data_IF_968838459698
#
_entry.id   IF_968838459698
#
_cell.length_a   1.000
_cell.length_b   1.000
_cell.length_c   1.000
_cell.angle_alpha   90.00
_cell.angle_beta   90.00
_cell.angle_gamma   90.00
#
_symmetry.space_group_name_H-M   'P 1'
#
loop_
_entity.id
_entity.type
_entity.pdbx_description
1 polymer ?
#
# COMPACT_ATOMS: atom_id res chain seq x y z
N UNK A 1 24.45 -90.82 34.70
CA UNK A 1 24.08 -90.15 34.08
C UNK A 1 23.16 -89.45 34.51
N UNK A 2 22.89 -88.55 34.99
CA UNK A 2 21.35 -87.14 34.88
C UNK A 2 21.53 -86.30 36.12
N UNK A 3 22.35 -85.24 36.25
CA UNK A 3 22.19 -83.89 37.08
C UNK A 3 21.07 -83.65 36.22
N UNK A 4 20.24 -82.98 37.48
CA UNK A 4 19.12 -82.45 37.19
C UNK A 4 19.40 -80.93 37.81
N UNK A 5 20.23 -80.09 36.87
CA UNK A 5 20.49 -78.56 36.91
C UNK A 5 18.81 -77.88 36.89
N UNK A 6 18.57 -77.72 38.58
CA UNK A 6 17.85 -76.71 38.32
C UNK A 6 18.29 -75.40 38.42
N UNK A 7 17.95 -74.49 37.33
CA UNK A 7 18.22 -73.45 36.80
C UNK A 7 17.27 -72.30 37.62
N UNK A 8 17.30 -71.89 38.48
CA UNK A 8 16.87 -70.82 39.53
C UNK A 8 16.15 -70.10 38.18
N UNK A 9 15.13 -69.72 37.75
CA UNK A 9 14.69 -68.42 36.98
C UNK A 9 15.36 -67.02 37.71
N UNK A 10 16.07 -66.49 36.66
CA UNK A 10 16.84 -65.56 37.11
C UNK A 10 15.63 -64.19 37.07
N UNK A 11 15.04 -63.61 38.58
CA UNK A 11 14.42 -63.23 39.30
C UNK A 11 14.88 -61.04 38.47
N UNK A 12 14.52 -61.31 37.17
CA UNK A 12 14.65 -59.67 36.90
C UNK A 12 14.08 -58.75 37.97
N UNK A 13 15.52 -57.90 38.45
CA UNK A 13 15.10 -56.74 39.03
C UNK A 13 13.15 -56.36 38.81
N UNK A 14 12.91 -55.37 40.02
CA UNK A 14 11.98 -54.76 39.26
C UNK A 14 12.30 -53.08 39.13
N UNK A 15 12.28 -52.84 38.43
CA UNK A 15 12.65 -51.33 37.70
C UNK A 15 11.55 -50.38 36.96
N UNK A 16 11.86 -49.11 37.85
CA UNK A 16 11.16 -47.90 37.56
C UNK A 16 11.83 -47.24 36.29
N UNK A 17 10.86 -47.14 35.39
CA UNK A 17 11.09 -46.31 33.94
C UNK A 17 10.19 -45.36 33.95
N UNK A 18 10.89 -44.16 33.52
CA UNK A 18 10.19 -42.69 33.19
C UNK A 18 10.07 -42.87 31.49
N UNK A 19 9.19 -42.18 31.06
CA UNK A 19 8.84 -41.99 29.99
C UNK A 19 7.84 -40.32 29.15
N UNK A 20 8.52 -39.83 28.10
CA UNK A 20 7.67 -38.72 28.06
C UNK A 20 7.46 -39.15 26.63
N UNK A 21 6.01 -38.57 26.04
CA UNK A 21 5.24 -38.88 24.89
C UNK A 21 4.73 -37.10 24.77
N UNK A 22 5.04 -36.32 23.68
CA UNK A 22 6.27 -36.85 23.02
C UNK A 22 7.83 -37.26 23.30
N UNK A 23 8.24 -38.57 22.79
CA UNK A 23 9.75 -37.71 23.26
C UNK A 23 10.77 -36.69 23.14
N UNK A 24 10.51 -36.02 22.06
CA UNK A 24 10.58 -35.12 21.99
C UNK A 24 9.97 -33.06 21.62
N UNK A 25 9.81 -32.86 23.01
CA UNK A 25 8.34 -32.15 22.49
C UNK A 25 9.08 -31.11 21.95
N UNK A 26 8.18 -30.12 21.65
CA UNK A 26 8.40 -28.89 21.02
C UNK A 26 8.25 -27.71 21.90
N UNK A 27 8.58 -26.28 21.96
CA UNK A 27 8.11 -25.33 22.55
C UNK A 27 6.71 -25.05 22.79
N UNK A 28 5.81 -24.81 23.75
CA UNK A 28 4.80 -24.72 23.94
C UNK A 28 3.49 -26.08 23.99
N UNK A 29 4.11 -27.19 23.20
CA UNK A 29 3.55 -28.54 23.08
C UNK A 29 3.02 -28.97 24.50
N UNK A 30 2.30 -29.52 24.84
CA UNK A 30 2.25 -30.58 26.00
C UNK A 30 2.59 -31.77 25.83
N UNK A 31 3.08 -32.08 27.04
CA UNK A 31 3.79 -33.64 27.30
C UNK A 31 3.71 -34.45 28.37
N UNK A 32 3.16 -35.27 28.04
CA UNK A 32 2.83 -36.54 29.11
C UNK A 32 3.81 -37.54 29.57
N UNK A 33 4.36 -37.05 31.09
CA UNK A 33 5.18 -37.73 31.63
C UNK A 33 4.79 -38.92 32.35
N UNK A 34 4.87 -40.42 31.73
CA UNK A 34 4.51 -42.14 32.22
C UNK A 34 5.52 -42.44 33.11
N UNK A 35 5.53 -42.50 34.42
CA UNK A 35 6.16 -43.47 35.32
C UNK A 35 5.80 -44.75 35.31
N UNK A 36 6.47 -46.10 34.66
CA UNK A 36 6.23 -47.58 34.71
C UNK A 36 7.08 -48.09 35.12
N UNK A 37 5.93 -49.20 36.13
CA UNK A 37 6.49 -50.48 36.88
C UNK A 37 6.81 -51.71 35.86
N UNK A 38 7.98 -51.97 35.24
CA UNK A 38 8.26 -53.25 34.76
C UNK A 38 8.65 -53.90 35.98
N UNK A 39 8.00 -54.78 36.07
CA UNK A 39 7.91 -56.22 37.22
C UNK A 39 7.61 -57.24 36.25
N UNK A 40 7.96 -58.33 36.57
CA UNK A 40 8.02 -59.75 36.30
C UNK A 40 6.80 -60.48 36.86
N UNK A 41 6.25 -60.31 37.87
CA UNK A 41 5.33 -60.23 38.79
C UNK A 41 3.99 -59.40 38.74
N UNK A 42 2.76 -60.00 38.50
CA UNK A 42 1.63 -58.59 38.79
C UNK A 42 1.59 -58.65 40.49
N UNK A 43 2.19 -57.26 40.52
CA UNK A 43 2.05 -56.59 41.75
C UNK A 43 0.77 -55.86 42.22
N UNK A 44 -0.33 -56.39 42.36
CA UNK A 44 -2.10 -55.71 42.94
C UNK A 44 -1.28 -54.57 44.16
N UNK A 45 -0.54 -54.15 43.91
CA UNK A 45 0.11 -53.20 45.01
C UNK A 45 -0.74 -51.65 44.63
N UNK A 46 -1.05 -51.38 45.29
CA UNK A 46 -1.30 -49.54 44.86
C UNK A 46 -0.29 -48.49 44.77
N UNK A 47 -0.02 -48.19 43.91
CA UNK A 47 1.56 -47.73 44.09
C UNK A 47 1.07 -46.11 44.08
N UNK A 48 1.77 -44.91 44.61
CA UNK A 48 1.66 -43.57 44.56
C UNK A 48 2.88 -43.29 43.67
N UNK A 49 2.42 -42.43 43.01
CA UNK A 49 4.10 -41.58 42.39
C UNK A 49 3.85 -40.23 42.64
N UNK A 50 5.63 -39.81 42.06
CA UNK A 50 5.93 -38.20 42.33
C UNK A 50 6.81 -37.99 41.02
N UNK A 51 6.79 -36.95 41.08
CA UNK A 51 7.67 -36.41 39.66
C UNK A 51 8.79 -35.15 39.61
N UNK A 52 9.70 -35.50 39.29
CA UNK A 52 10.95 -34.57 39.54
C UNK A 52 11.23 -33.89 38.26
N UNK A 53 11.95 -32.71 38.48
CA UNK A 53 12.90 -32.50 37.24
C UNK A 53 14.13 -31.44 38.39
N UNK A 54 15.31 -31.58 37.45
CA UNK A 54 16.27 -30.57 37.50
C UNK A 54 15.97 -29.02 38.47
N UNK A 55 15.11 -28.67 37.83
CA UNK A 55 14.17 -27.29 38.05
C UNK A 55 13.46 -27.30 39.91
N UNK A 56 12.85 -28.62 39.87
CA UNK A 56 11.58 -28.67 41.18
C UNK A 56 10.82 -29.33 41.48
N UNK A 57 10.47 -29.98 41.95
CA UNK A 57 9.09 -30.83 41.91
C UNK A 57 8.14 -30.28 41.43
N UNK A 58 7.53 -31.31 40.41
CA UNK A 58 6.63 -30.83 39.47
C UNK A 58 5.21 -31.02 40.14
N UNK A 59 5.12 -32.18 40.98
CA UNK A 59 3.88 -32.60 41.08
C UNK A 59 3.52 -31.62 42.63
N UNK A 60 2.46 -31.37 43.16
CA UNK A 60 2.55 -31.39 44.37
C UNK A 60 2.11 -32.11 45.44
N UNK A 61 2.49 -33.25 45.28
CA UNK A 61 2.45 -34.11 46.12
C UNK A 61 2.21 -35.93 45.67
N UNK A 62 2.43 -36.65 46.32
CA UNK A 62 1.88 -38.46 45.49
C UNK A 62 0.58 -38.59 45.35
N UNK A 63 0.71 -38.74 44.09
CA UNK A 63 -0.21 -39.31 43.16
C UNK A 63 -0.86 -40.67 43.14
N UNK A 64 -1.80 -41.10 43.21
CA UNK A 64 -2.27 -42.54 42.37
C UNK A 64 -2.35 -42.65 41.18
N UNK A 65 -1.88 -41.72 39.69
CA UNK A 65 -1.89 -41.63 38.28
C UNK A 65 -0.35 -41.61 38.40
N UNK A 66 0.16 -42.82 37.24
CA UNK A 66 1.40 -42.94 37.08
C UNK A 66 1.33 -41.99 35.34
N UNK A 67 0.73 -40.79 35.39
CA UNK A 67 0.85 -39.96 34.70
C UNK A 67 1.23 -38.50 34.74
N UNK A 68 1.60 -37.89 34.27
CA UNK A 68 1.37 -36.27 34.85
C UNK A 68 1.71 -35.60 33.53
N UNK A 69 0.64 -34.82 33.38
CA UNK A 69 0.07 -33.74 32.18
C UNK A 69 0.92 -32.61 32.45
N UNK A 70 2.10 -32.23 31.64
CA UNK A 70 2.18 -30.48 31.55
C UNK A 70 2.04 -30.03 30.22
N UNK A 71 1.29 -29.46 30.78
CA UNK A 71 0.48 -28.54 29.64
C UNK A 71 1.09 -27.68 28.45
N UNK A 72 2.60 -27.02 28.54
CA UNK A 72 3.13 -26.26 27.97
C UNK A 72 4.49 -26.66 28.24
N UNK A 73 5.36 -27.04 27.69
CA UNK A 73 6.81 -27.37 27.85
C UNK A 73 7.80 -26.33 26.96
N UNK A 74 9.00 -25.25 27.85
CA UNK A 74 9.47 -24.35 27.23
C UNK A 74 11.14 -24.54 26.74
N UNK A 75 11.84 -23.92 26.11
CA UNK A 75 13.05 -24.66 26.39
C UNK A 75 14.08 -24.56 27.60
N UNK A 76 13.16 -23.35 28.56
CA UNK A 76 14.04 -23.42 29.69
C UNK A 76 13.65 -24.82 30.86
N UNK A 77 12.70 -25.62 30.33
CA UNK A 77 12.23 -26.55 30.51
C UNK A 77 13.06 -28.01 30.40
N UNK A 78 13.85 -27.61 29.53
CA UNK A 78 14.94 -28.64 29.25
C UNK A 78 15.60 -29.15 30.39
N UNK A 79 15.81 -30.77 30.52
CA UNK A 79 17.09 -30.82 31.58
C UNK A 79 16.65 -32.84 31.93
N UNK A 80 17.08 -32.63 32.88
CA UNK A 80 17.09 -34.25 33.59
C UNK A 80 15.06 -34.22 34.19
N UNK A 81 14.92 -35.73 34.21
CA UNK A 81 13.40 -36.16 34.95
C UNK A 81 13.64 -37.32 35.30
N UNK A 82 12.85 -37.15 36.13
CA UNK A 82 12.90 -38.71 37.15
C UNK A 82 11.51 -38.82 37.92
N UNK A 83 10.83 -40.05 38.03
CA UNK A 83 9.66 -40.15 38.82
C UNK A 83 10.48 -41.36 39.82
N UNK A 84 9.52 -41.48 41.12
CA UNK A 84 9.47 -42.06 42.22
C UNK A 84 8.10 -42.63 42.63
N UNK A 85 8.53 -44.24 43.21
CA UNK A 85 7.26 -44.94 43.38
C UNK A 85 7.52 -45.63 44.81
N UNK A 86 6.02 -45.05 45.47
CA UNK A 86 6.16 -46.11 46.86
C UNK A 86 4.93 -47.14 46.98
N UNK A 87 4.86 -47.98 47.72
CA UNK A 87 3.38 -48.61 48.61
C UNK A 87 3.87 -48.29 49.89
N UNK A 88 2.53 -48.77 50.64
CA UNK A 88 2.20 -48.55 52.30
C UNK A 88 3.29 -48.76 52.92
N UNK A 89 4.39 -50.45 52.12
CA UNK A 89 5.42 -51.40 52.82
C UNK A 89 6.34 -51.48 52.13
N UNK A 90 6.87 -50.14 51.06
CA UNK A 90 7.95 -50.79 50.06
C UNK A 90 8.95 -49.43 50.46
N UNK A 91 10.10 -49.64 50.42
CA UNK A 91 10.96 -48.35 50.07
C UNK A 91 10.94 -47.76 48.63
N UNK A 92 10.83 -46.43 48.38
CA UNK A 92 11.04 -45.36 47.33
C UNK A 92 12.04 -46.38 46.46
N UNK A 93 11.14 -46.41 45.61
CA UNK A 93 11.65 -46.69 43.99
C UNK A 93 11.64 -45.54 43.29
N UNK A 94 13.28 -45.53 42.56
CA UNK A 94 13.44 -43.98 41.56
C UNK A 94 14.21 -44.67 40.46
N UNK A 95 12.94 -43.78 39.70
CA UNK A 95 13.65 -44.41 38.47
C UNK A 95 15.12 -43.82 37.80
N UNK A 96 15.22 -44.09 36.54
CA UNK A 96 16.79 -43.79 35.94
C UNK A 96 15.98 -42.24 35.72
N UNK A 97 17.33 -41.16 35.57
CA UNK A 97 17.10 -39.87 34.80
C UNK A 97 16.86 -40.32 33.20
N UNK A 98 16.10 -39.26 32.58
CA UNK A 98 15.47 -39.07 31.45
C UNK A 98 15.60 -37.71 31.32
N UNK A 99 16.94 -37.58 30.08
CA UNK A 99 16.67 -36.02 29.92
C UNK A 99 15.92 -36.21 28.55
N UNK A 100 14.94 -34.78 28.69
CA UNK A 100 14.34 -34.33 27.41
C UNK A 100 14.64 -32.53 27.44
N UNK A 101 14.68 -32.89 26.06
CA UNK A 101 15.42 -32.09 25.55
C UNK A 101 14.14 -31.17 24.47
N UNK A 102 13.43 -29.99 25.16
CA UNK A 102 12.59 -29.44 24.30
C UNK A 102 13.45 -28.68 22.86
N UNK A 103 12.53 -28.95 21.58
CA UNK A 103 12.93 -28.12 20.50
C UNK A 103 12.17 -27.26 20.19
N UNK A 104 13.24 -26.27 19.46
CA UNK A 104 12.39 -24.96 19.31
C UNK A 104 12.08 -24.98 17.47
N UNK A 105 10.88 -25.24 16.86
CA UNK A 105 10.83 -24.93 15.29
C UNK A 105 11.32 -23.76 15.08
N UNK A 106 11.68 -23.35 13.64
CA UNK A 106 12.55 -22.70 13.04
C UNK A 106 11.33 -21.52 12.60
N UNK A 107 11.32 -20.25 12.62
CA UNK A 107 10.52 -19.50 11.86
C UNK A 107 10.57 -19.65 10.16
N UNK A 108 9.73 -19.82 9.66
CA UNK A 108 8.98 -20.11 8.35
C UNK A 108 8.42 -19.56 7.22
N UNK A 109 8.09 -19.27 6.04
CA UNK A 109 6.85 -18.76 5.65
C UNK A 109 6.39 -17.09 6.01
N UNK A 110 7.82 -16.34 6.18
CA UNK A 110 7.09 -14.80 6.45
C UNK A 110 6.36 -14.18 5.50
N UNK A 111 5.20 -13.30 5.88
CA UNK A 111 4.76 -12.47 5.04
C UNK A 111 4.79 -11.32 5.96
N UNK A 112 4.35 -10.34 5.09
CA UNK A 112 4.26 -8.72 5.45
C UNK A 112 2.93 -8.56 5.09
N UNK A 113 1.91 -8.14 5.15
CA UNK A 113 0.26 -7.17 5.23
C UNK A 113 0.73 -5.30 5.83
N UNK A 114 -0.35 -5.32 4.70
CA UNK A 114 -0.82 -3.66 5.53
C UNK A 114 -2.14 -3.79 5.51
N UNK A 115 -2.32 -2.55 6.65
CA UNK A 115 -3.68 -2.30 6.94
C UNK A 115 -4.09 -0.66 6.67
N UNK A 116 -4.40 -0.13 6.06
CA UNK A 116 -5.31 -0.66 5.12
C UNK A 116 -4.90 -1.27 3.53
N UNK A 117 -5.86 -2.40 3.58
CA UNK A 117 -5.28 -3.44 2.75
C UNK A 117 -4.93 -3.03 1.11
N UNK A 118 -3.60 -3.69 0.86
CA UNK A 118 -3.32 -2.91 -0.90
C UNK A 118 -2.45 -1.91 -0.73
N UNK A 119 -1.77 -1.58 0.08
CA UNK A 119 -0.77 -0.56 0.63
C UNK A 119 -0.86 0.90 -0.22
N UNK A 120 -2.47 2.06 -0.69
CA UNK A 120 -2.75 2.37 -1.02
C UNK A 120 -3.72 3.61 -0.11
N UNK A 121 -2.36 4.35 0.60
CA UNK A 121 -2.73 5.25 1.98
C UNK A 121 -2.97 6.76 1.60
N UNK A 122 -3.61 7.61 2.02
CA UNK A 122 -3.50 8.97 2.23
C UNK A 122 -2.60 9.43 3.12
N UNK A 123 -2.19 10.70 2.34
CA UNK A 123 -0.86 11.35 3.34
C UNK A 123 -1.85 12.24 4.05
N UNK A 124 -1.64 11.92 5.94
CA UNK A 124 -1.69 11.99 7.01
C UNK A 124 -2.37 10.78 7.73
N UNK A 125 -2.58 9.95 6.85
CA UNK A 125 -3.56 8.65 7.61
C UNK A 125 -2.74 8.10 8.59
N UNK A 126 -3.16 6.54 9.27
CA UNK A 126 -2.87 5.53 10.11
C UNK A 126 -2.15 4.25 8.68
N UNK A 127 -1.22 3.87 8.66
CA UNK A 127 -0.49 2.65 8.32
C UNK A 127 0.29 2.02 9.44
N UNK A 128 -0.14 0.22 8.82
CA UNK A 128 -0.18 -0.43 10.29
C UNK A 128 0.73 -2.17 8.98
N UNK A 129 2.15 -2.32 9.52
CA UNK A 129 2.39 -2.78 8.57
C UNK A 129 2.39 -4.37 10.00
N UNK A 130 2.08 -5.00 9.17
CA UNK A 130 2.01 -6.72 10.05
C UNK A 130 2.66 -7.81 9.31
N UNK A 131 3.38 -7.90 10.27
CA UNK A 131 4.40 -9.12 10.05
C UNK A 131 4.03 -10.03 10.70
N UNK A 132 3.92 -11.51 9.61
CA UNK A 132 3.43 -12.61 10.37
C UNK A 132 4.46 -13.98 9.88
N UNK A 133 4.52 -14.89 10.89
CA UNK A 133 5.28 -16.50 10.60
C UNK A 133 4.31 -17.75 10.35
N UNK A 134 4.12 -18.46 9.63
CA UNK A 134 3.32 -19.47 9.43
C UNK A 134 3.53 -20.34 10.25
N UNK A 135 5.08 -20.56 10.69
CA UNK A 135 5.82 -21.41 11.94
C UNK A 135 6.88 -20.70 12.55
N UNK A 136 6.98 -21.14 13.92
CA UNK A 136 7.93 -20.40 14.57
C UNK A 136 7.57 -20.85 16.41
N UNK A 137 8.22 -20.75 16.86
CA UNK A 137 8.17 -20.94 18.59
C UNK A 137 8.93 -20.34 19.47
N UNK A 138 8.55 -20.40 20.72
CA UNK A 138 9.21 -19.92 21.56
C UNK A 138 9.35 -17.74 21.09
N UNK A 139 10.35 -17.40 21.40
CA UNK A 139 10.34 -15.77 21.55
C UNK A 139 11.25 -15.43 19.89
N UNK A 140 9.92 -14.24 18.96
CA UNK A 140 10.44 -14.35 17.93
C UNK A 140 10.36 -12.99 18.09
N UNK A 141 11.74 -12.45 17.14
CA UNK A 141 12.17 -10.90 16.64
C UNK A 141 11.66 -10.52 15.55
N UNK A 142 10.61 -9.59 15.73
CA UNK A 142 10.50 -8.79 13.95
C UNK A 142 10.98 -7.97 14.08
N UNK A 143 12.41 -7.35 12.91
CA UNK A 143 12.63 -6.51 12.37
C UNK A 143 11.67 -5.67 10.80
N UNK A 144 11.12 -5.00 10.91
CA UNK A 144 10.61 -3.79 9.90
C UNK A 144 11.79 -2.65 8.85
N UNK A 145 11.71 -3.35 7.94
CA UNK A 145 12.32 -2.66 7.15
C UNK A 145 11.83 -1.88 5.81
N UNK A 146 12.58 -0.61 5.67
CA UNK A 146 12.18 0.56 4.19
C UNK A 146 13.35 0.78 3.46
N UNK A 147 12.50 0.81 2.08
CA UNK A 147 13.66 0.37 1.13
C UNK A 147 14.27 -0.67 0.74
N UNK A 148 14.68 -0.63 -0.20
CA UNK A 148 15.47 -1.17 -0.68
C UNK A 148 16.69 -1.69 -0.21
N UNK A 149 17.52 -0.30 0.29
CA UNK A 149 18.46 -0.64 1.22
C UNK A 149 18.61 -1.05 2.54
N UNK A 150 17.77 -1.05 2.86
CA UNK A 150 16.82 -2.16 4.22
C UNK A 150 17.28 -1.14 5.60
N UNK A 151 16.79 0.28 5.62
CA UNK A 151 16.69 1.06 6.74
C UNK A 151 15.81 1.00 7.61
N UNK A 152 16.15 -0.19 8.79
CA UNK A 152 15.53 -0.64 9.68
C UNK A 152 14.81 0.02 10.64
N UNK A 153 13.25 0.08 10.92
CA UNK A 153 12.00 0.71 11.61
C UNK A 153 12.15 0.53 12.50
N UNK A 154 12.21 -0.70 12.94
CA UNK A 154 11.68 -1.19 14.30
C UNK A 154 12.23 -2.70 14.35
N UNK A 155 12.36 -3.10 15.86
CA UNK A 155 12.66 -4.25 16.21
C UNK A 155 12.17 -4.59 17.51
N UNK A 156 10.86 -5.61 17.51
CA UNK A 156 10.20 -6.04 17.88
C UNK A 156 10.76 -7.82 18.11
N UNK A 157 10.43 -8.16 20.08
CA UNK A 157 11.02 -9.23 20.02
C UNK A 157 9.27 -10.20 20.96
N UNK A 158 8.84 -11.10 20.76
CA UNK A 158 7.75 -11.35 21.20
C UNK A 158 7.22 -12.85 21.01
N UNK A 159 6.60 -13.54 22.41
CA UNK A 159 6.26 -14.48 21.82
C UNK A 159 4.83 -15.01 21.25
N UNK A 160 4.81 -14.64 19.85
CA UNK A 160 3.87 -14.50 18.91
C UNK A 160 4.46 -14.85 17.60
N UNK A 161 3.48 -15.31 16.65
CA UNK A 161 3.85 -15.88 15.25
C UNK A 161 3.88 -14.87 14.61
N UNK A 162 2.80 -13.34 15.00
CA UNK A 162 2.52 -11.85 14.21
C UNK A 162 3.01 -10.88 15.17
N UNK A 163 3.42 -9.82 14.68
CA UNK A 163 4.08 -8.64 15.06
C UNK A 163 3.10 -7.32 14.12
N UNK A 164 2.89 -6.32 14.69
CA UNK A 164 2.58 -5.13 14.43
C UNK A 164 3.20 -3.73 14.66
N UNK A 165 4.11 -3.49 13.08
CA UNK A 165 4.25 -1.55 13.11
C UNK A 165 3.63 -1.13 12.76
N UNK A 166 3.64 0.19 13.91
CA UNK A 166 2.60 2.05 12.91
C UNK A 166 3.53 2.71 12.53
N UNK A 167 2.76 3.66 11.69
CA UNK A 167 3.29 4.91 11.21
C UNK A 167 1.68 5.81 11.53
N UNK A 168 1.74 6.18 12.33
CA UNK A 168 0.67 7.65 12.66
C UNK A 168 0.28 8.26 11.89
N UNK A 169 1.28 8.35 11.50
CA UNK A 169 0.49 9.61 10.16
C UNK A 169 2.18 9.60 8.83
N UNK A 170 1.01 9.18 7.57
CA UNK A 170 1.87 8.83 6.59
C UNK A 170 2.24 10.40 5.77
N UNK A 171 3.39 9.93 5.55
CA UNK A 171 3.80 11.19 4.91
C UNK A 171 4.49 10.59 3.27
N UNK A 172 4.51 11.76 2.18
CA UNK A 172 4.85 11.25 0.85
C UNK A 172 6.13 10.24 0.99
N UNK A 173 7.10 10.52 1.51
CA UNK A 173 8.37 10.18 1.78
C UNK A 173 8.16 8.35 2.19
N UNK A 174 7.25 7.84 3.08
CA UNK A 174 7.14 6.93 2.88
C UNK A 174 6.36 5.79 1.80
N UNK A 175 6.07 6.26 0.91
CA UNK A 175 5.66 6.07 -0.65
C UNK A 175 6.95 5.08 -0.96
N UNK A 176 7.16 3.92 -0.25
CA UNK A 176 8.37 3.18 -0.59
C UNK A 176 7.85 1.37 -0.62
N UNK A 177 8.86 0.58 -1.09
CA UNK A 177 8.95 -0.87 -0.50
C UNK A 177 9.39 -1.39 0.74
N UNK A 178 8.34 -2.16 1.00
CA UNK A 178 8.64 -2.84 2.52
C UNK A 178 8.72 -4.12 2.97
N UNK A 179 9.71 -4.43 3.69
CA UNK A 179 9.45 -6.05 4.16
C UNK A 179 9.73 -5.94 5.70
N UNK A 180 9.60 -7.47 5.95
CA UNK A 180 9.92 -7.68 7.86
C UNK A 180 10.80 -8.72 7.55
N UNK A 181 12.01 -8.92 8.63
CA UNK A 181 12.69 -10.47 8.65
C UNK A 181 11.96 -10.73 10.62
N UNK A 182 11.69 -12.14 10.28
CA UNK A 182 11.53 -12.75 11.29
C UNK A 182 12.45 -13.95 11.88
N UNK A 183 12.86 -13.59 13.31
CA UNK A 183 14.25 -15.25 13.65
C UNK A 183 13.63 -15.78 14.75
N UNK A 184 13.80 -16.24 15.24
CA UNK A 184 13.63 -17.31 16.61
C UNK A 184 15.39 -17.59 17.37
N UNK A 185 16.37 -17.47 17.08
CA UNK A 185 17.55 -18.19 17.23
C UNK A 185 18.37 -19.00 15.97
N UNK A 186 17.27 -19.24 15.24
CA UNK A 186 17.87 -19.58 13.59
C UNK A 186 18.14 -18.63 12.74
N UNK A 187 18.58 -18.95 11.58
CA UNK A 187 18.53 -18.60 9.97
C UNK A 187 17.09 -17.56 9.85
N UNK A 188 17.33 -15.85 9.95
CA UNK A 188 16.28 -15.03 9.97
C UNK A 188 15.56 -15.42 8.31
N UNK A 189 14.48 -15.16 8.97
CA UNK A 189 13.37 -15.53 7.31
C UNK A 189 12.80 -14.14 6.80
N UNK A 190 13.00 -14.06 5.62
CA UNK A 190 12.80 -12.72 5.04
C UNK A 190 11.14 -12.97 4.59
N UNK A 191 10.23 -11.82 4.92
CA UNK A 191 8.98 -11.50 3.55
C UNK A 191 9.43 -11.19 2.32
N UNK A 192 8.38 -11.19 1.46
CA UNK A 192 8.23 -10.75 -0.06
C UNK A 192 8.13 -9.17 0.46
N UNK A 193 8.68 -8.20 -0.43
CA UNK A 193 8.78 -6.62 -0.76
C UNK A 193 7.04 -6.10 -0.76
N UNK A 194 6.69 -4.99 -0.09
CA UNK A 194 5.41 -4.76 -0.04
C UNK A 194 5.40 -3.69 -0.96
N UNK A 195 4.78 -2.95 -2.22
CA UNK A 195 4.79 -1.51 -2.01
C UNK A 195 3.51 -0.24 -1.56
N UNK A 196 4.32 0.54 -0.97
CA UNK A 196 3.23 1.27 -0.25
C UNK A 196 2.85 2.51 -1.25
N UNK A 197 1.81 2.91 -1.71
CA UNK A 197 1.55 4.06 -2.46
C UNK A 197 0.62 5.27 -1.59
N UNK A 198 1.72 6.37 -1.46
CA UNK A 198 1.04 7.30 -1.04
C UNK A 198 -0.38 8.70 -2.18
N UNK A 199 -1.05 8.79 -1.59
CA UNK A 199 -2.10 10.06 -2.54
C UNK A 199 -2.08 10.67 -1.54
N UNK A 200 -1.80 12.01 -2.29
CA UNK A 200 -1.75 13.23 -1.68
C UNK A 200 -2.90 13.97 -2.41
N UNK A 201 -3.98 14.42 -1.25
CA UNK A 201 -5.03 15.68 -1.66
C UNK A 201 -4.83 17.21 -2.70
N UNK A 202 -5.61 17.36 -3.08
CA UNK A 202 -5.19 18.55 -3.81
C UNK A 202 -4.43 19.85 -2.82
N UNK A 203 -3.97 20.84 -3.10
CA UNK A 203 -3.60 22.16 -2.28
C UNK A 203 -4.47 23.09 -3.19
N UNK A 204 -5.09 24.29 -1.95
CA UNK A 204 -5.20 25.70 -2.97
C UNK A 204 -5.12 25.66 -4.43
N UNK A 205 -5.50 25.56 -5.32
CA UNK A 205 -5.45 25.89 -6.78
C UNK A 205 -5.21 26.95 -7.38
N UNK A 206 -4.21 27.34 -8.14
CA UNK A 206 -4.00 28.90 -8.42
C UNK A 206 -4.39 29.30 -9.79
N UNK A 207 -5.01 29.80 -9.97
CA UNK A 207 -5.59 30.37 -11.68
C UNK A 207 -4.56 31.71 -11.96
N UNK A 208 -3.88 31.63 -13.00
CA UNK A 208 -3.40 32.24 -13.89
C UNK A 208 -4.07 32.56 -15.27
N UNK A 209 -3.94 33.62 -15.56
CA UNK A 209 -4.62 34.48 -16.54
C UNK A 209 -3.69 34.78 -17.98
N UNK A 210 -3.42 34.12 -19.15
CA UNK A 210 -2.03 34.59 -20.40
C UNK A 210 -3.27 34.67 -21.08
N UNK A 211 -2.85 36.32 -21.46
CA UNK A 211 -2.86 36.87 -22.57
C UNK A 211 -2.12 36.96 -24.00
N UNK A 212 -2.32 37.07 -24.88
CA UNK A 212 -1.68 37.37 -26.32
C UNK A 212 -0.98 38.35 -25.84
N UNK A 213 -1.18 39.60 -25.48
CA UNK A 213 -1.02 41.17 -25.46
C UNK A 213 -1.32 41.56 -24.04
N UNK A 214 -0.72 42.95 -23.83
CA UNK A 214 -1.07 43.60 -22.71
C UNK A 214 -2.03 44.33 -22.25
N UNK A 215 -3.41 44.19 -23.23
CA UNK A 215 -4.64 44.48 -23.45
C UNK A 215 -5.61 43.19 -23.47
N UNK A 216 -5.80 43.17 -23.36
CA UNK A 216 -7.10 41.42 -23.33
C UNK A 216 -8.93 42.69 -24.53
N UNK A 217 -8.58 42.51 -25.48
CA UNK A 217 -9.61 42.77 -26.53
C UNK A 217 -10.55 41.58 -26.70
N UNK A 218 -11.96 42.10 -27.15
CA UNK A 218 -12.69 41.36 -27.54
C UNK A 218 -12.25 40.86 -28.68
N UNK A 219 -12.47 39.10 -28.51
CA UNK A 219 -12.00 38.50 -29.73
C UNK A 219 -10.76 37.64 -29.83
N UNK A 220 -10.15 38.10 -28.64
CA UNK A 220 -8.79 37.31 -28.53
C UNK A 220 -9.35 36.22 -27.55
N UNK A 221 -7.81 35.19 -27.88
CA UNK A 221 -8.60 34.00 -26.98
C UNK A 221 -7.33 34.09 -25.79
N UNK A 222 -7.82 34.24 -24.18
CA UNK A 222 -7.18 34.02 -23.09
C UNK A 222 -7.23 32.80 -23.14
N UNK A 223 -6.04 32.42 -22.53
CA UNK A 223 -5.47 30.86 -21.75
C UNK A 223 -5.82 31.42 -20.26
N UNK A 224 -6.58 30.38 -19.73
CA UNK A 224 -6.75 30.30 -18.36
C UNK A 224 -6.19 29.10 -17.93
N UNK A 225 -4.70 29.02 -17.34
CA UNK A 225 -4.20 27.54 -16.45
C UNK A 225 -4.38 28.20 -15.00
N UNK A 226 -5.19 26.71 -14.36
CA UNK A 226 -4.96 26.18 -13.24
C UNK A 226 -4.10 25.43 -12.77
N UNK A 227 -3.37 25.73 -11.88
CA UNK A 227 -2.48 24.82 -11.28
C UNK A 227 -2.76 24.54 -9.84
N UNK A 228 -2.96 23.12 -8.93
CA UNK A 228 -2.62 23.31 -7.66
C UNK A 228 -0.92 22.12 -7.41
N UNK A 229 -0.09 23.17 -6.73
CA UNK A 229 1.18 23.02 -6.49
C UNK A 229 1.07 21.30 -5.65
N UNK A 230 0.14 21.46 -4.76
CA UNK A 230 0.30 19.53 -4.17
C UNK A 230 -1.11 19.12 -4.73
N UNK A 231 -0.84 17.75 -4.92
CA UNK A 231 -2.10 16.85 -5.41
C UNK A 231 -1.64 15.65 -6.13
N UNK A 232 -2.12 14.20 -5.56
CA UNK A 232 -1.62 12.95 -6.72
C UNK A 232 -2.69 13.40 -7.60
N UNK A 233 -1.78 13.07 -8.60
CA UNK A 233 -2.75 12.69 -10.72
C UNK A 233 -3.14 11.58 -9.95
N UNK A 234 -4.28 11.55 -11.28
CA UNK A 234 -4.87 12.54 -11.96
C UNK A 234 -5.53 13.74 -11.35
N UNK A 235 -5.53 14.57 -12.09
CA UNK A 235 -6.12 16.17 -11.24
C UNK A 235 -6.96 16.62 -12.77
N UNK A 236 -8.39 16.63 -11.93
CA UNK A 236 -9.46 16.96 -12.58
C UNK A 236 -9.55 18.50 -12.28
N UNK A 237 -9.57 19.64 -13.39
CA UNK A 237 -9.44 21.18 -13.11
C UNK A 237 -11.08 21.52 -13.80
N UNK A 238 -11.89 22.06 -12.84
CA UNK A 238 -12.89 22.99 -13.46
C UNK A 238 -12.98 24.15 -13.44
N UNK A 239 -13.46 24.96 -14.59
CA UNK A 239 -12.71 26.68 -15.00
C UNK A 239 -14.52 27.41 -14.60
N UNK A 240 -14.53 28.12 -13.74
CA UNK A 240 -16.05 28.79 -13.47
C UNK A 240 -15.45 30.18 -13.63
N UNK A 241 -16.93 30.93 -13.96
CA UNK A 241 -17.46 32.48 -14.55
C UNK A 241 -18.46 32.69 -13.69
N UNK A 242 -18.41 33.77 -12.75
CA UNK A 242 -19.89 34.39 -11.97
C UNK A 242 -20.50 32.86 -11.46
N UNK A 243 -18.89 31.79 -10.78
CA UNK A 243 -20.09 30.67 -10.43
C UNK A 243 -20.70 30.17 -11.37
N UNK A 244 -20.23 30.07 -12.12
CA UNK A 244 -20.90 28.90 -13.49
C UNK A 244 -19.66 28.32 -13.78
N UNK A 245 -19.77 26.98 -14.20
CA UNK A 245 -18.60 25.89 -14.67
C UNK A 245 -19.32 26.23 -16.43
N UNK A 246 -17.93 26.51 -17.11
CA UNK A 246 -17.92 27.10 -18.33
C UNK A 246 -16.73 25.88 -19.05
N UNK A 247 -15.72 25.45 -18.66
CA UNK A 247 -15.04 24.02 -19.11
C UNK A 247 -14.49 23.60 -17.80
N UNK A 248 -13.92 22.67 -18.69
CA UNK A 248 -12.74 21.22 -17.83
C UNK A 248 -11.74 20.79 -18.39
N UNK A 249 -10.49 20.73 -17.83
CA UNK A 249 -9.36 20.67 -18.45
C UNK A 249 -8.51 19.02 -17.22
N UNK A 250 -8.10 18.33 -17.73
CA UNK A 250 -7.19 17.46 -16.44
C UNK A 250 -5.72 17.71 -16.98
N UNK A 251 -4.73 17.00 -15.84
CA UNK A 251 -4.25 16.55 -16.02
C UNK A 251 -3.53 15.72 -14.79
N UNK A 252 -3.53 14.58 -16.10
CA UNK A 252 -3.00 12.96 -16.09
C UNK A 252 -1.78 12.83 -15.33
N UNK A 253 -0.95 13.51 -15.62
CA UNK A 253 0.31 12.94 -14.81
C UNK A 253 0.95 14.30 -13.87
N UNK A 254 0.21 15.40 -13.35
CA UNK A 254 -0.18 16.14 -12.15
C UNK A 254 0.28 17.71 -13.06
N UNK A 255 0.42 18.29 -12.11
CA UNK A 255 0.60 20.00 -12.76
C UNK A 255 -0.93 20.58 -13.17
N UNK A 256 -0.31 21.61 -13.60
CA UNK A 256 -1.68 22.89 -14.39
C UNK A 256 -2.47 21.94 -15.28
N UNK A 257 -3.79 22.33 -15.81
CA UNK A 257 -4.13 22.32 -17.04
C UNK A 257 -4.66 23.94 -17.34
N UNK A 258 -4.56 23.89 -18.57
CA UNK A 258 -4.81 25.18 -19.42
C UNK A 258 -6.13 25.00 -19.96
N UNK A 259 -7.40 25.88 -20.11
CA UNK A 259 -8.67 26.04 -21.03
C UNK A 259 -8.37 27.48 -21.81
N UNK A 260 -8.62 27.53 -22.97
CA UNK A 260 -8.48 28.71 -23.97
C UNK A 260 -9.89 29.17 -24.03
N UNK A 261 -10.11 30.11 -23.46
CA UNK A 261 -11.18 30.87 -23.65
C UNK A 261 -11.48 32.33 -24.83
N UNK A 262 -12.45 32.11 -25.48
CA UNK A 262 -12.63 33.24 -26.82
C UNK A 262 -13.19 34.50 -26.47
N UNK A 263 -12.49 35.54 -26.06
CA UNK A 263 -13.52 36.30 -25.44
C UNK A 263 -14.24 37.11 -26.06
N UNK A 264 -15.47 37.42 -25.53
CA UNK A 264 -17.24 38.20 -25.85
C UNK A 264 -16.95 39.19 -24.57
N UNK A 265 -18.14 40.27 -24.73
CA UNK A 265 -18.24 41.50 -23.78
C UNK A 265 -19.01 40.87 -22.87
N UNK A 266 -19.73 39.73 -22.36
CA UNK A 266 -20.37 39.16 -21.59
C UNK A 266 -18.83 38.25 -20.54
N UNK A 267 -17.81 38.63 -21.32
CA UNK A 267 -16.63 37.64 -20.20
C UNK A 267 -16.30 38.50 -18.81
N UNK A 268 -16.66 39.76 -18.62
CA UNK A 268 -16.02 40.21 -18.08
C UNK A 268 -16.50 39.81 -16.37
N UNK A 269 -16.17 40.08 -15.52
CA UNK A 269 -16.16 39.39 -13.92
C UNK A 269 -15.12 38.28 -13.22
N UNK A 270 -15.92 37.57 -12.36
CA UNK A 270 -14.69 36.99 -11.49
C UNK A 270 -14.59 35.77 -12.18
N UNK A 271 -13.64 35.02 -12.46
CA UNK A 271 -12.82 33.80 -12.71
C UNK A 271 -12.39 32.83 -11.41
N UNK A 272 -12.56 31.88 -11.70
CA UNK A 272 -12.04 31.05 -10.54
C UNK A 272 -11.63 29.45 -10.96
N UNK A 273 -11.13 28.21 -10.59
CA UNK A 273 -11.01 27.37 -10.85
C UNK A 273 -10.69 26.69 -9.48
N UNK A 274 -11.58 24.97 -9.80
CA UNK A 274 -11.59 24.27 -9.20
C UNK A 274 -10.75 23.19 -9.46
N UNK A 275 -10.22 22.13 -8.45
CA UNK A 275 -8.86 20.87 -8.33
C UNK A 275 -9.62 20.11 -7.77
N UNK A 276 -9.54 19.10 -8.35
CA UNK A 276 -10.45 17.70 -7.65
C UNK A 276 -9.64 16.59 -8.26
N UNK A 277 -8.71 15.37 -7.15
CA UNK A 277 -7.87 14.51 -7.64
C UNK A 277 -8.59 13.68 -6.58
N UNK A 278 -9.97 13.64 -6.40
CA UNK A 278 -11.11 12.22 -5.58
C UNK A 278 -10.72 12.77 -3.90
N UNK A 279 -10.05 13.27 -3.55
CA UNK A 279 -9.60 13.39 -2.43
C UNK A 279 -9.93 14.38 -1.55
N UNK A 280 -10.83 15.19 -1.83
CA UNK A 280 -11.26 16.74 -1.65
C UNK A 280 -10.99 18.19 -2.81
N UNK A 281 -12.10 18.45 -3.63
CA UNK A 281 -11.62 19.45 -4.19
C UNK A 281 -11.86 20.68 -3.35
N UNK A 282 -10.57 21.45 -4.18
CA UNK A 282 -10.29 22.86 -4.04
C UNK A 282 -10.25 23.86 -4.68
N UNK A 283 -11.11 25.16 -4.56
CA UNK A 283 -11.31 26.03 -5.24
C UNK A 283 -10.39 27.29 -4.92
N UNK A 284 -9.84 28.04 -6.12
CA UNK A 284 -9.10 28.66 -5.99
C UNK A 284 -9.18 30.66 -5.82
N UNK A 285 -8.64 31.19 -5.43
CA UNK A 285 -9.34 32.61 -5.44
C UNK A 285 -9.80 32.95 -6.34
N UNK A 286 -10.71 33.80 -6.59
CA UNK A 286 -11.63 34.67 -7.74
C UNK A 286 -10.33 36.01 -8.19
N UNK A 287 -9.92 36.04 -9.34
CA UNK A 287 -9.79 36.49 -10.03
C UNK A 287 -10.70 37.58 -11.22
N UNK A 288 -11.10 39.06 -10.72
CA UNK A 288 -11.67 39.34 -11.60
C UNK A 288 -10.84 39.81 -12.60
N UNK A 289 -11.60 39.80 -13.96
CA UNK A 289 -11.34 40.40 -15.38
C UNK A 289 -12.50 41.68 -15.48
N UNK A 290 -11.96 43.03 -15.63
CA UNK A 290 -12.79 44.03 -16.44
C UNK A 290 -12.59 44.30 -17.74
N UNK A 291 -13.08 43.51 -18.91
CA UNK A 291 -12.79 44.30 -20.18
C UNK A 291 -13.63 45.45 -20.28
N UNK A 292 -13.12 46.35 -20.05
CA UNK A 292 -13.83 47.94 -20.25
C UNK A 292 -13.92 47.84 -21.84
N UNK A 293 -14.82 47.28 -22.51
CA UNK A 293 -15.21 46.95 -24.00
C UNK A 293 -15.04 48.95 -24.27
N UNK A 294 -14.30 48.47 -25.85
CA UNK A 294 -14.02 49.75 -26.60
C UNK A 294 -15.58 50.35 -27.37
N UNK A 295 -16.54 50.33 -26.31
CA UNK A 295 -17.73 51.06 -26.57
C UNK A 295 -17.77 52.36 -27.07
N UNK A 296 -15.95 52.95 -26.77
CA UNK A 296 -16.55 54.27 -26.78
C UNK A 296 -16.00 54.46 -28.05
N UNK A 297 -15.19 53.75 -29.00
CA UNK A 297 -15.20 54.15 -30.49
C UNK A 297 -16.12 54.17 -31.22
N UNK A 298 -17.31 53.56 -31.57
CA UNK A 298 -18.01 53.88 -32.56
C UNK A 298 -19.10 54.84 -32.42
N UNK A 299 -19.06 55.60 -31.40
CA UNK A 299 -20.15 56.96 -31.02
C UNK A 299 -19.81 58.10 -31.59
N UNK A 300 -18.78 58.03 -31.69
CA UNK A 300 -17.79 59.44 -32.40
C UNK A 300 -17.73 59.97 -33.69
N UNK A 301 -18.09 59.65 -34.37
CA UNK A 301 -17.85 59.82 -35.89
C UNK A 301 -19.19 60.87 -36.00
N UNK A 302 -18.97 62.15 -36.37
CA UNK A 302 -20.10 63.11 -35.91
C UNK A 302 -20.85 62.55 -37.87
N UNK A 303 -22.05 63.13 -37.63
CA UNK A 303 -22.63 62.42 -38.97
C UNK A 303 -22.46 63.43 -40.36
N UNK A 304 -22.16 62.73 -41.15
CA UNK A 304 -22.00 63.71 -42.43
C UNK A 304 -23.16 64.75 -42.49
N UNK A 305 -22.55 66.01 -42.54
CA UNK A 305 -23.24 66.96 -42.84
C UNK A 305 -23.85 67.14 -44.27
N UNK A 306 -25.53 67.32 -44.78
CA UNK A 306 -26.08 67.23 -46.17
C UNK A 306 -25.72 68.03 -46.93
N UNK A 307 -24.31 67.82 -47.78
CA UNK A 307 -24.28 68.86 -48.99
C UNK A 307 -25.23 68.57 -49.86
N UNK A 308 -25.77 69.69 -49.98
CA UNK A 308 -27.00 70.36 -50.68
C UNK A 308 -26.44 70.54 -52.53
N UNK A 309 -26.56 69.25 -52.95
CA UNK A 309 -26.38 69.63 -54.45
C UNK A 309 -27.35 70.11 -55.38
N UNK A 310 -26.49 71.45 -55.64
CA UNK A 310 -27.74 72.22 -56.56
C UNK A 310 -27.55 71.55 -58.11
N UNK A 311 -28.12 70.61 -58.53
CA UNK A 311 -28.81 70.54 -60.08
C UNK A 311 -29.18 71.76 -60.97
N UNK A 312 -28.25 71.92 -61.94
CA UNK A 312 -28.68 72.77 -63.40
C UNK A 312 -28.52 71.80 -64.24
N UNK A 313 -29.73 71.79 -65.05
CA UNK A 313 -30.67 71.00 -66.15
C UNK A 313 -29.76 70.57 -66.86
N UNK A 314 -30.16 68.96 -67.42
CA UNK A 314 -30.56 68.48 -68.19
C UNK A 314 -30.44 69.11 -69.88
N UNK A 315 -30.03 68.28 -70.61
CA UNK A 315 -31.00 67.78 -72.00
C UNK A 315 -30.01 66.73 -71.92
N UNK A 316 -30.92 65.52 -72.52
CA UNK A 316 -30.67 64.27 -73.08
C UNK A 316 -30.96 64.19 -74.79
N UNK A 317 -30.93 63.21 -75.53
CA UNK A 317 -31.45 61.87 -75.58
C UNK A 317 -30.49 60.55 -75.48
N UNK A 318 -31.03 59.66 -75.18
CA UNK A 318 -30.98 58.60 -75.81
C UNK A 318 -29.56 57.34 -75.71
N UNK A 319 -29.77 55.80 -75.56
CA UNK A 319 -29.70 55.03 -74.45
C UNK A 319 -28.72 54.00 -75.05
N UNK A 320 -27.65 53.47 -73.21
CA UNK A 320 -27.15 52.08 -73.27
C UNK A 320 -26.96 51.42 -72.20
N UNK A 321 -27.96 50.44 -72.88
CA UNK A 321 -27.94 49.21 -71.45
C UNK A 321 -27.09 48.35 -71.36
N UNK A 322 -26.47 48.39 -70.04
CA UNK A 322 -25.56 47.64 -69.55
C UNK A 322 -26.08 47.17 -68.22
N UNK A 323 -26.23 45.87 -68.55
CA UNK A 323 -26.89 45.07 -66.81
C UNK A 323 -25.44 45.02 -65.60
N UNK A 324 -25.59 44.77 -64.64
CA UNK A 324 -24.11 44.52 -63.88
C UNK A 324 -23.88 43.24 -64.05
N UNK A 325 -22.99 42.83 -63.98
CA UNK A 325 -22.26 41.35 -63.55
C UNK A 325 -21.78 41.57 -62.07
N UNK A 326 -22.38 40.75 -61.29
CA UNK A 326 -21.82 40.51 -59.88
C UNK A 326 -20.27 38.97 -60.19
N UNK A 327 -19.54 40.07 -59.78
CA UNK A 327 -17.86 38.84 -59.27
C UNK A 327 -17.97 38.22 -58.03
N UNK A 328 -17.91 37.60 -57.81
CA UNK A 328 -17.72 36.74 -56.12
C UNK A 328 -16.37 36.50 -56.05
N UNK A 329 -15.88 36.55 -55.01
CA UNK A 329 -14.33 36.86 -54.89
C UNK A 329 -14.37 35.40 -53.75
N UNK A 330 -14.17 34.22 -54.26
CA UNK A 330 -13.69 33.00 -52.94
C UNK A 330 -12.70 32.61 -52.73
N UNK A 331 -12.02 33.28 -52.30
CA UNK A 331 -10.39 32.66 -51.52
C UNK A 331 -10.41 31.56 -51.01
N UNK A 332 -9.62 30.81 -52.11
CA UNK A 332 -9.03 29.67 -51.59
C UNK A 332 -7.66 29.59 -51.61
N UNK A 333 -7.04 29.01 -50.54
CA UNK A 333 -5.67 28.90 -50.44
C UNK A 333 -5.22 27.91 -49.81
N UNK A 334 -4.85 26.81 -51.04
CA UNK A 334 -4.14 25.68 -50.67
C UNK A 334 -2.98 25.52 -51.45
N UNK A 335 -1.60 25.42 -50.94
CA UNK A 335 -0.56 24.02 -50.80
C UNK A 335 0.22 24.01 -51.83
N UNK A 336 1.26 24.16 -52.55
CA UNK A 336 2.36 23.92 -53.20
C UNK A 336 2.85 22.74 -52.97
N UNK A 337 2.61 21.39 -53.78
CA UNK A 337 3.19 20.46 -54.28
C UNK A 337 4.14 20.37 -55.44
N UNK A 338 5.62 19.98 -54.88
CA UNK A 338 6.73 20.06 -55.76
C UNK A 338 6.77 18.42 -56.38
N UNK A 339 6.73 18.33 -57.59
CA UNK A 339 6.96 17.26 -58.40
C UNK A 339 8.25 17.07 -59.21
N UNK A 340 8.78 16.15 -58.59
CA UNK A 340 10.29 16.43 -59.94
C UNK A 340 9.79 15.46 -61.11
N UNK A 341 10.52 15.59 -62.30
CA UNK A 341 10.38 15.54 -63.98
C UNK A 341 11.35 13.52 -63.35
N UNK A 342 10.27 12.56 -64.17
CA UNK A 342 10.89 11.16 -64.78
C UNK A 342 11.06 11.67 -65.96
N UNK A 343 12.28 11.45 -66.60
CA UNK A 343 12.86 11.24 -68.00
C UNK A 343 12.74 9.57 -68.23
N UNK A 344 12.61 9.34 -69.34
CA UNK A 344 12.76 7.63 -70.01
C UNK A 344 13.96 7.40 -70.90
N UNK A 345 14.70 6.31 -70.45
CA UNK A 345 15.97 5.83 -71.48
C UNK A 345 15.21 4.29 -71.14
N UNK A 346 15.20 3.82 -72.48
CA UNK A 346 14.82 2.05 -72.69
C UNK A 346 16.19 1.69 -73.18
N UNK A 347 17.26 0.45 -72.46
CA UNK A 347 17.15 -0.43 -73.38
C UNK A 347 16.97 -1.51 -72.67
N UNK A 348 16.39 -2.86 -73.70
CA UNK A 348 16.45 -4.27 -73.19
C UNK A 348 17.28 -5.12 -73.57
N UNK A 349 17.61 -6.51 -73.69
CA UNK A 349 16.98 -7.39 -73.07
C UNK A 349 18.31 -7.94 -71.65
#
# INVERSE_FOLDING_TARGET
SLLHSLLAPLCEPTELLLTASPSHPTEGSPVTLTCEMRSPQRLNAQFQFCFFSDSRTLSPGWSSSPKLQIAAMWKEDSGSYWCEAQTMTSKVLMSQRTQINVQRIPVADVSLETQPPGGQVMEGDRLVLICSAATGTGNITFLWYKGATGLNLQTKTQRSLTAEYEIPTVRESDAEQYYCVAENGYDPSPSGLVSITVRIPVSRPILTIRAPRAEAVVGHVLELHCEARRGSPPILYWFYHEDVTFGSSSAPSGGGASFNLSLTAEHSGNYSCEADNGLGAQRSEAVTLDFTGIAQALESLPSPVPQEFTYLNSNSPTPGQLQPVYENEQKASSITVCTWRLSFGLELP
#
